data_IF_703022313013
#
_entry.id   IF_703022313013
#
_cell.length_a   1.000
_cell.length_b   1.000
_cell.length_c   1.000
_cell.angle_alpha   90.00
_cell.angle_beta   90.00
_cell.angle_gamma   90.00
#
_symmetry.space_group_name_H-M   'P 1'
#
loop_
_entity.id
_entity.type
_entity.pdbx_description
1 polymer ?
#
# COMPACT_ATOMS: atom_id res chain seq x y z
N UNK A 1 15.66 -9.63 22.79
CA UNK A 1 14.10 -9.66 22.06
C UNK A 1 13.81 -8.34 22.22
N UNK A 2 13.14 -7.93 21.35
CA UNK A 2 12.51 -6.49 20.99
C UNK A 2 11.35 -6.21 20.91
N UNK A 3 9.96 -5.56 21.74
CA UNK A 3 8.81 -5.29 21.61
C UNK A 3 8.73 -4.70 20.12
N UNK A 4 7.00 -4.53 19.26
CA UNK A 4 6.92 -3.09 18.34
C UNK A 4 5.66 -3.18 18.76
N UNK A 5 5.15 -1.89 19.38
CA UNK A 5 3.95 -1.09 18.98
C UNK A 5 3.85 -1.11 17.28
N UNK A 6 2.72 -1.08 16.61
CA UNK A 6 2.51 -0.90 15.22
C UNK A 6 0.99 -0.22 15.38
N UNK A 7 0.67 1.75 15.12
CA UNK A 7 -0.30 2.03 14.57
C UNK A 7 -0.21 1.71 13.61
N UNK A 8 -1.49 0.77 13.00
CA UNK A 8 -1.41 0.81 11.74
C UNK A 8 -2.97 1.95 11.27
N UNK A 9 -2.36 1.95 9.38
CA UNK A 9 -3.21 2.41 8.36
C UNK A 9 -4.61 1.62 8.34
N UNK A 10 -4.29 0.37 8.54
CA UNK A 10 -5.43 -0.74 7.88
C UNK A 10 -5.95 -1.33 8.91
N UNK A 11 -6.82 -2.12 9.19
CA UNK A 11 -7.26 -3.31 9.84
C UNK A 11 -6.41 -4.47 10.41
N UNK A 12 -6.21 -5.20 11.19
CA UNK A 12 -5.33 -6.64 11.10
C UNK A 12 -6.07 -7.13 10.34
N UNK A 13 -7.48 -7.61 9.97
CA UNK A 13 -7.87 -8.50 9.50
C UNK A 13 -8.43 -8.33 8.14
N UNK A 14 -7.91 -7.26 7.44
CA UNK A 14 -7.54 -6.96 6.13
C UNK A 14 -6.76 -7.51 5.28
N UNK A 15 -7.12 -7.68 3.76
CA UNK A 15 -5.00 -8.44 3.08
C UNK A 15 -4.32 -7.90 3.43
N UNK A 16 -3.45 -8.78 3.52
CA UNK A 16 -1.73 -8.34 3.96
C UNK A 16 -1.17 -7.47 2.66
N UNK A 17 -0.52 -6.46 3.58
CA UNK A 17 -0.32 -5.26 3.20
C UNK A 17 0.75 -5.30 3.43
N UNK A 18 1.94 -3.88 3.66
CA UNK A 18 2.95 -3.47 3.95
C UNK A 18 3.42 -3.73 5.67
N UNK A 19 2.29 -3.03 5.82
CA UNK A 19 2.23 -3.30 7.49
C UNK A 19 2.30 -4.47 8.20
N UNK A 20 1.54 -5.52 7.47
CA UNK A 20 1.25 -6.89 7.75
C UNK A 20 2.87 -7.55 7.61
N UNK A 21 3.38 -7.17 6.40
CA UNK A 21 4.48 -8.12 6.34
C UNK A 21 5.81 -7.34 7.18
N UNK A 22 5.57 -5.96 7.54
CA UNK A 22 6.49 -5.69 8.47
C UNK A 22 6.54 -6.10 9.93
N UNK A 23 5.64 -6.45 10.83
CA UNK A 23 5.13 -6.95 11.94
C UNK A 23 5.63 -8.34 12.04
N UNK A 24 4.96 -9.00 10.32
CA UNK A 24 5.50 -10.82 10.92
C UNK A 24 7.41 -10.44 10.06
N UNK A 25 7.98 -9.96 9.63
CA UNK A 25 9.25 -9.59 9.41
C UNK A 25 10.10 -9.20 10.70
N UNK A 26 9.01 -8.38 12.02
CA UNK A 26 10.11 -7.67 13.26
C UNK A 26 9.80 -8.81 13.75
N UNK A 27 8.67 -9.72 14.34
CA UNK A 27 8.66 -10.80 15.00
C UNK A 27 9.49 -11.66 14.73
N UNK A 28 9.94 -12.35 13.20
CA UNK A 28 10.76 -13.92 13.16
C UNK A 28 11.92 -13.09 13.43
N UNK A 29 12.42 -11.62 13.21
CA UNK A 29 13.68 -11.69 13.06
C UNK A 29 14.12 -11.15 15.12
N UNK A 30 13.03 -10.27 15.76
CA UNK A 30 13.57 -10.35 17.09
C UNK A 30 13.01 -11.30 18.29
N UNK A 31 11.87 -11.74 18.13
CA UNK A 31 10.93 -12.73 18.86
C UNK A 31 10.32 -12.12 19.89
N UNK A 32 10.37 -10.69 20.06
CA UNK A 32 9.59 -10.32 21.00
C UNK A 32 7.75 -9.74 20.67
N UNK A 33 7.10 -9.64 21.40
CA UNK A 33 5.32 -9.00 21.72
C UNK A 33 5.29 -8.23 20.48
N UNK A 34 4.20 -8.17 19.70
CA UNK A 34 3.60 -7.21 18.72
C UNK A 34 2.26 -6.39 19.39
N UNK A 35 2.12 -5.09 19.67
CA UNK A 35 0.86 -4.73 19.80
C UNK A 35 0.80 -4.04 18.99
N UNK A 36 -0.23 -4.35 17.67
CA UNK A 36 -0.98 -3.72 16.97
C UNK A 36 -2.24 -3.09 17.02
N UNK A 37 -2.11 -1.53 16.71
CA UNK A 37 -3.22 -0.49 17.06
C UNK A 37 -4.06 -0.57 15.91
N UNK A 38 -5.05 -0.91 15.46
CA UNK A 38 -6.03 -0.47 14.56
C UNK A 38 -6.27 0.98 14.19
N UNK A 39 -6.80 1.04 12.76
CA UNK A 39 -6.95 2.71 12.62
C UNK A 39 -8.64 2.64 13.23
N UNK A 40 -8.55 3.98 13.43
CA UNK A 40 -10.20 4.97 13.92
C UNK A 40 -10.08 5.65 12.98
N UNK A 41 -12.07 6.34 13.03
CA UNK A 41 -12.01 7.80 11.87
C UNK A 41 -11.10 9.01 12.66
N UNK A 42 -10.22 8.85 11.76
CA UNK A 42 -9.61 10.54 11.72
C UNK A 42 -10.06 11.85 11.86
N UNK A 43 -11.46 11.22 10.56
CA UNK A 43 -11.85 12.62 9.82
C UNK A 43 -13.38 12.75 10.32
N UNK A 44 -14.20 13.70 9.95
CA UNK A 44 -15.42 14.22 10.19
C UNK A 44 -16.22 13.08 9.03
N UNK A 45 -17.61 12.70 9.82
CA UNK A 45 -18.30 11.84 9.38
C UNK A 45 -18.54 12.02 7.69
N UNK A 46 -18.82 11.29 6.14
CA UNK A 46 -19.27 11.82 5.48
C UNK A 46 -20.83 11.40 4.98
N UNK A 47 -21.80 11.81 4.47
CA UNK A 47 -22.83 10.86 3.98
C UNK A 47 -22.84 9.57 3.52
N UNK A 48 -22.01 9.23 2.75
CA UNK A 48 -21.41 7.69 2.30
C UNK A 48 -20.97 7.04 3.61
N UNK A 49 -20.82 7.78 4.54
CA UNK A 49 -20.18 6.90 5.94
C UNK A 49 -21.93 6.03 6.12
N UNK A 50 -22.99 6.73 6.75
CA UNK A 50 -24.37 6.32 6.94
C UNK A 50 -24.54 5.03 6.06
N UNK A 51 -24.45 5.27 4.88
CA UNK A 51 -24.71 4.20 4.04
C UNK A 51 -24.03 2.43 4.06
N UNK A 52 -22.65 2.50 4.79
CA UNK A 52 -21.51 2.02 5.40
C UNK A 52 -22.07 1.02 6.36
N UNK A 53 -22.41 2.09 7.31
CA UNK A 53 -22.85 1.52 8.55
C UNK A 53 -24.43 0.29 8.57
N UNK A 54 -24.99 0.81 7.28
CA UNK A 54 -26.01 -0.34 7.27
C UNK A 54 -25.65 -1.59 6.75
N UNK A 55 -24.07 -1.57 5.85
CA UNK A 55 -23.76 -2.55 4.96
C UNK A 55 -22.58 -3.68 6.03
N UNK A 56 -22.60 -3.40 7.20
CA UNK A 56 -21.31 -3.51 7.85
C UNK A 56 -21.87 -5.31 8.69
N UNK A 57 -22.92 -5.76 7.91
CA UNK A 57 -23.09 -6.99 8.87
C UNK A 57 -22.45 -8.13 7.98
N UNK A 58 -22.07 -7.96 6.74
CA UNK A 58 -21.13 -9.33 6.31
C UNK A 58 -19.68 -9.31 5.83
N UNK A 59 -19.35 -9.08 6.64
CA UNK A 59 -17.43 -9.47 6.77
C UNK A 59 -17.40 -11.14 7.23
N UNK A 60 -17.15 -11.80 6.09
CA UNK A 60 -17.45 -13.48 6.35
C UNK A 60 -15.97 -13.30 7.08
N UNK A 61 -16.32 -13.69 8.41
CA UNK A 61 -15.19 -14.74 8.91
C UNK A 61 -14.51 -15.84 8.48
N UNK A 62 -12.99 -15.14 8.16
CA UNK A 62 -11.87 -15.64 7.83
C UNK A 62 -11.46 -16.03 9.74
N UNK A 63 -11.18 -17.10 9.33
CA UNK A 63 -10.54 -17.91 11.40
C UNK A 63 -10.03 -17.19 11.48
N UNK A 64 -10.21 -16.91 12.92
CA UNK A 64 -9.42 -15.81 14.06
C UNK A 64 -8.54 -16.64 15.02
N UNK A 65 -7.64 -16.96 13.97
CA UNK A 65 -6.28 -17.51 14.89
C UNK A 65 -5.59 -16.30 14.95
N UNK A 66 -5.45 -14.79 15.77
CA UNK A 66 -4.22 -14.04 15.93
C UNK A 66 -3.04 -14.91 16.88
N UNK A 67 -1.76 -14.49 16.15
CA UNK A 67 -0.82 -15.55 16.34
C UNK A 67 -0.61 -15.07 18.10
N UNK A 68 -0.50 -16.12 18.98
CA UNK A 68 0.28 -15.63 20.26
C UNK A 68 1.12 -14.72 20.80
N UNK A 69 2.05 -14.32 19.70
CA UNK A 69 2.83 -13.11 20.52
C UNK A 69 2.70 -11.77 19.65
N UNK A 70 1.15 -11.83 18.84
CA UNK A 70 0.30 -10.83 18.28
C UNK A 70 -0.81 -10.26 19.26
N UNK A 71 -0.69 -8.76 19.78
CA UNK A 71 -2.01 -8.42 20.76
C UNK A 71 -2.93 -7.42 19.58
N UNK A 72 -4.05 -7.52 19.00
CA UNK A 72 -4.74 -6.61 18.42
C UNK A 72 -5.36 -5.71 19.10
N UNK A 73 -5.34 -4.34 19.14
CA UNK A 73 -6.22 -3.79 19.93
C UNK A 73 -6.87 -2.69 18.86
N UNK A 74 -8.35 -2.38 18.97
CA UNK A 74 -9.27 -1.53 17.86
C UNK A 74 -10.10 -0.36 19.07
N UNK A 75 -8.79 0.46 18.93
CA UNK A 75 -9.62 1.92 19.77
C UNK A 75 -10.54 1.91 19.38
N UNK A 76 -11.59 2.43 19.99
CA UNK A 76 -12.91 3.09 20.08
C UNK A 76 -12.75 4.94 19.49
N UNK A 77 -12.84 5.82 18.83
CA UNK A 77 -12.94 7.12 18.57
C UNK A 77 -13.89 7.66 18.22
N UNK A 78 -14.46 9.02 18.91
CA UNK A 78 -15.42 9.73 18.00
C UNK A 78 -14.83 10.45 16.76
N UNK A 79 -15.77 10.64 15.62
CA UNK A 79 -15.22 11.01 14.52
C UNK A 79 -14.70 12.12 14.40
N UNK A 80 -14.26 13.40 15.29
CA UNK A 80 -14.06 14.50 15.60
C UNK A 80 -12.49 14.78 15.59
N UNK A 81 -11.45 14.08 15.44
CA UNK A 81 -10.69 13.89 15.48
C UNK A 81 -9.87 15.42 14.86
N UNK A 82 -10.37 16.10 13.58
CA UNK A 82 -10.32 17.28 13.30
C UNK A 82 -10.67 18.35 14.12
N UNK A 83 -11.46 17.98 15.09
CA UNK A 83 -11.75 19.61 16.02
C UNK A 83 -10.94 19.61 17.38
N UNK A 84 -10.40 21.06 17.51
CA UNK A 84 -9.55 21.14 18.64
C UNK A 84 -10.31 20.47 20.05
N UNK A 85 -9.39 20.08 20.69
CA UNK A 85 -9.70 19.08 22.19
C UNK A 85 -10.16 18.05 21.57
N UNK A 86 -10.52 17.55 20.43
CA UNK A 86 -10.91 16.44 20.27
C UNK A 86 -9.79 14.91 20.78
N UNK A 87 -9.10 15.17 21.24
CA UNK A 87 -7.68 14.76 22.12
C UNK A 87 -7.99 14.39 23.51
N UNK A 88 -8.47 15.62 23.80
CA UNK A 88 -9.53 15.49 25.63
C UNK A 88 -10.61 14.39 25.46
N UNK A 89 -11.68 14.49 24.45
CA UNK A 89 -12.69 13.99 24.80
C UNK A 89 -12.74 12.58 24.77
N UNK A 90 -11.57 12.32 23.07
CA UNK A 90 -11.38 10.71 22.91
C UNK A 90 -10.66 10.23 24.38
N UNK A 91 -10.08 10.82 25.00
CA UNK A 91 -8.83 9.98 26.04
C UNK A 91 -9.08 8.83 26.55
N UNK A 92 -10.64 8.84 27.38
CA UNK A 92 -11.21 7.92 28.11
C UNK A 92 -11.47 6.68 26.85
N UNK A 93 -11.79 6.45 26.15
CA UNK A 93 -12.09 5.43 24.71
C UNK A 93 -11.12 5.03 24.26
N UNK A 94 -9.72 6.20 24.83
CA UNK A 94 -8.38 5.46 24.40
C UNK A 94 -7.33 4.94 25.46
N UNK A 95 -7.76 4.74 26.87
CA UNK A 95 -7.51 4.29 27.74
C UNK A 95 -6.78 2.94 27.59
N UNK A 96 -7.51 1.87 27.45
CA UNK A 96 -6.80 0.60 27.16
C UNK A 96 -5.79 0.81 25.93
N UNK A 97 -5.82 1.49 25.10
CA UNK A 97 -4.94 1.34 24.32
C UNK A 97 -3.60 1.93 25.12
N UNK A 98 -3.71 3.09 25.33
CA UNK A 98 -2.63 3.67 26.00
C UNK A 98 -1.84 2.84 27.43
N UNK A 99 -2.87 2.15 28.19
CA UNK A 99 -2.41 0.96 28.96
C UNK A 99 -1.80 0.31 28.75
N UNK A 100 -2.02 -0.94 27.64
CA UNK A 100 -1.34 -1.77 27.04
C UNK A 100 0.08 -1.60 26.36
N UNK A 101 -0.06 -0.35 25.45
CA UNK A 101 1.33 0.11 24.98
C UNK A 101 2.25 0.57 25.95
N UNK A 102 1.55 1.28 27.13
CA UNK A 102 2.97 1.51 28.36
C UNK A 102 3.14 -0.01 29.03
N UNK A 103 2.31 -0.48 28.88
CA UNK A 103 2.75 -2.10 30.05
C UNK A 103 3.72 -2.85 28.92
N UNK A 104 3.42 -2.31 27.68
CA UNK A 104 4.52 -3.10 26.83
C UNK A 104 5.65 -2.82 26.26
N UNK A 105 6.02 -1.49 26.83
CA UNK A 105 7.02 -0.73 26.82
C UNK A 105 8.31 -0.50 28.25
N UNK A 106 7.17 -0.91 29.14
CA UNK A 106 8.02 -1.38 30.35
C UNK A 106 8.87 -2.45 30.20
N UNK A 107 8.27 -3.72 29.71
CA UNK A 107 8.14 -5.24 29.73
C UNK A 107 9.95 -5.37 28.95
N UNK A 108 10.55 -4.27 28.53
CA UNK A 108 11.51 -5.00 27.20
C UNK A 108 11.64 -3.27 26.48
N UNK A 109 12.97 -3.02 25.89
CA UNK A 109 13.51 -2.78 24.74
C UNK A 109 12.13 -3.17 23.65
N UNK A 110 11.18 -1.44 23.21
CA UNK A 110 10.07 -1.60 22.51
C UNK A 110 10.55 -0.26 21.47
N UNK A 111 10.42 -0.75 20.29
CA UNK A 111 9.91 0.51 19.18
C UNK A 111 8.68 0.63 19.15
N UNK A 112 8.83 1.82 19.00
CA UNK A 112 7.17 2.22 18.09
C UNK A 112 6.95 2.66 16.85
N UNK A 113 6.04 2.37 15.77
CA UNK A 113 5.84 2.53 14.69
C UNK A 113 4.89 3.16 13.95
N UNK A 114 4.63 4.10 13.91
CA UNK A 114 3.35 4.97 13.18
C UNK A 114 3.34 5.20 12.01
N UNK A 115 2.19 3.96 11.39
CA UNK A 115 1.99 3.63 10.14
C UNK A 115 0.97 4.39 9.36
N UNK A 116 -0.30 5.40 10.81
CA UNK A 116 -0.88 6.27 10.49
C UNK A 116 -0.53 7.36 11.46
N UNK A 117 -0.75 8.34 10.69
CA UNK A 117 -0.98 9.57 11.48
C UNK A 117 -2.56 9.88 12.23
N UNK A 118 -2.60 9.74 13.78
CA UNK A 118 -3.36 10.42 14.69
C UNK A 118 -2.93 11.05 15.80
N UNK A 119 -4.02 11.57 16.37
CA UNK A 119 -3.90 12.19 17.66
C UNK A 119 -3.57 10.82 18.94
N UNK A 120 -3.93 10.06 18.50
CA UNK A 120 -3.45 8.47 19.84
C UNK A 120 -2.51 8.01 19.37
N UNK A 121 -1.72 8.91 17.84
CA UNK A 121 -0.22 8.23 18.01
C UNK A 121 0.36 9.03 18.49
N UNK A 122 0.43 10.51 18.76
CA UNK A 122 0.82 11.49 19.06
C UNK A 122 0.84 11.86 21.04
N UNK A 123 -0.37 10.61 21.70
CA UNK A 123 -0.52 10.66 22.83
C UNK A 123 0.75 9.03 23.38
N UNK A 124 0.48 7.99 23.00
CA UNK A 124 1.35 7.07 23.05
C UNK A 124 2.82 7.46 22.83
N UNK A 125 3.17 8.25 21.76
CA UNK A 125 4.61 8.63 21.61
C UNK A 125 5.32 9.42 22.58
N UNK A 126 3.81 10.40 22.78
CA UNK A 126 4.21 11.07 24.15
C UNK A 126 4.44 10.10 25.49
N UNK A 127 3.38 9.51 25.86
CA UNK A 127 3.73 8.75 27.10
C UNK A 127 4.99 7.39 26.60
N UNK A 128 5.55 7.42 25.85
CA UNK A 128 6.85 6.50 25.34
C UNK A 128 8.36 7.11 24.48
N UNK A 129 8.35 7.95 25.73
CA UNK A 129 9.89 9.31 25.09
C UNK A 129 10.77 7.95 25.16
N UNK A 130 10.92 7.36 25.96
CA UNK A 130 11.69 6.12 25.72
C UNK A 130 12.21 5.01 25.05
N UNK A 131 11.63 4.97 24.24
CA UNK A 131 11.48 4.32 23.13
C UNK A 131 11.61 4.52 21.63
N UNK A 132 12.40 3.55 20.79
CA UNK A 132 12.57 4.24 19.46
C UNK A 132 11.06 4.81 18.95
N UNK A 133 11.07 5.91 18.41
CA UNK A 133 10.20 6.28 17.47
C UNK A 133 10.22 6.44 16.01
N UNK A 134 9.31 5.77 15.11
CA UNK A 134 9.40 6.06 13.70
C UNK A 134 8.23 6.10 12.87
N UNK A 135 8.02 7.28 12.13
CA UNK A 135 7.04 6.77 11.29
C UNK A 135 7.41 6.62 9.74
N UNK A 136 6.55 5.38 9.68
CA UNK A 136 6.56 4.46 8.10
C UNK A 136 5.47 5.63 7.39
N UNK A 137 5.85 6.62 6.92
CA UNK A 137 5.38 7.19 5.51
C UNK A 137 5.17 6.93 4.04
N UNK A 138 4.19 6.00 4.30
CA UNK A 138 3.48 4.61 3.35
C UNK A 138 3.01 5.41 2.50
N UNK A 139 2.08 6.66 2.61
CA UNK A 139 1.45 7.31 1.75
C UNK A 139 0.88 8.64 1.98
N UNK A 140 0.34 9.58 1.44
CA UNK A 140 0.47 11.09 1.13
C UNK A 140 -1.00 10.99 1.91
N UNK A 141 -0.68 10.70 3.27
CA UNK A 141 -2.12 11.01 4.12
C UNK A 141 -3.24 11.80 4.01
N UNK A 142 -2.63 13.36 4.19
CA UNK A 142 -3.30 14.51 3.98
C UNK A 142 -4.27 14.36 2.46
N UNK A 143 -3.84 13.89 1.26
CA UNK A 143 -4.52 13.60 0.03
C UNK A 143 -5.76 12.52 -0.21
N UNK A 144 -5.55 11.66 1.08
CA UNK A 144 -7.25 11.24 1.37
C UNK A 144 -8.15 11.97 2.09
N UNK A 145 -7.84 12.99 2.35
CA UNK A 145 -8.74 14.18 3.40
C UNK A 145 -9.20 15.37 2.23
N UNK A 146 -10.36 15.60 2.69
CA UNK A 146 -10.56 17.22 1.88
C UNK A 146 -11.04 18.35 3.40
N UNK A 147 -10.98 19.40 2.31
CA UNK A 147 -11.39 20.69 3.70
C UNK A 147 -10.60 20.36 4.91
N UNK A 148 -11.55 20.85 6.10
CA UNK A 148 -10.69 20.60 7.38
C UNK A 148 -10.15 19.71 7.92
N UNK A 149 -10.65 18.78 7.16
CA UNK A 149 -10.02 16.88 7.59
C UNK A 149 -8.45 17.23 7.17
N UNK A 150 -8.51 17.23 5.84
CA UNK A 150 -7.23 17.64 5.05
C UNK A 150 -6.08 18.71 6.05
N UNK A 151 -6.62 19.78 6.42
CA UNK A 151 -6.05 20.37 7.41
C UNK A 151 -5.45 19.91 8.47
N UNK A 152 -6.53 19.42 9.42
CA UNK A 152 -6.14 18.89 10.37
C UNK A 152 -4.83 17.70 10.50
N UNK A 153 -5.46 16.40 9.00
CA UNK A 153 -4.34 15.55 9.10
C UNK A 153 -2.67 15.81 8.58
N UNK A 154 -2.98 17.28 7.84
CA UNK A 154 -1.67 17.69 7.52
C UNK A 154 -0.58 18.63 9.13
N UNK A 155 -1.39 18.77 9.65
CA UNK A 155 -0.97 19.12 10.68
C UNK A 155 -0.42 17.95 12.17
N UNK A 156 -1.36 17.76 12.02
CA UNK A 156 -1.09 15.81 12.67
C UNK A 156 0.14 15.37 12.80
N UNK A 157 0.34 15.11 11.20
CA UNK A 157 1.67 14.53 10.35
C UNK A 157 2.48 15.13 10.64
N UNK A 158 2.47 16.22 10.59
CA UNK A 158 3.79 17.38 10.69
C UNK A 158 4.16 17.06 12.01
N UNK A 159 2.83 17.07 13.37
CA UNK A 159 2.78 17.01 14.52
C UNK A 159 4.20 15.68 15.08
N UNK A 160 3.55 14.74 14.18
CA UNK A 160 4.58 13.22 14.21
C UNK A 160 5.89 13.50 13.71
N UNK A 161 6.03 13.81 12.65
CA UNK A 161 7.15 14.07 12.09
C UNK A 161 8.60 14.78 12.89
N UNK A 162 7.85 15.85 13.92
CA UNK A 162 8.75 16.62 14.95
C UNK A 162 9.20 15.84 15.87
N UNK A 163 8.33 14.58 15.95
CA UNK A 163 8.69 13.98 17.13
C UNK A 163 9.68 12.52 17.31
N UNK A 164 9.45 12.01 16.12
CA UNK A 164 10.19 11.09 15.59
C UNK A 164 11.01 10.82 15.19
N UNK A 165 12.41 9.81 15.89
CA UNK A 165 13.80 9.56 15.68
C UNK A 165 14.10 9.31 13.88
N UNK A 166 13.26 8.91 12.99
CA UNK A 166 13.89 8.45 12.11
C UNK A 166 12.07 8.43 11.46
N UNK A 167 12.06 8.75 9.88
CA UNK A 167 10.80 8.99 8.75
C UNK A 167 11.70 7.80 7.50
N UNK A 168 10.60 6.81 7.41
CA UNK A 168 10.98 6.03 6.33
C UNK A 168 9.74 6.26 5.44
N UNK A 169 10.21 6.62 3.88
CA UNK A 169 9.57 7.50 2.92
C UNK A 169 9.46 5.96 1.85
N UNK A 170 8.17 5.66 1.49
CA UNK A 170 8.19 4.65 0.78
C UNK A 170 7.98 4.69 -0.81
N UNK A 171 7.87 6.27 -1.33
CA UNK A 171 8.56 6.77 -2.41
C UNK A 171 9.50 7.85 -2.68
N UNK A 172 10.04 7.93 -3.54
CA UNK A 172 10.70 9.25 -3.84
C UNK A 172 10.68 10.73 -3.80
N UNK A 173 9.28 10.84 -4.18
CA UNK A 173 7.91 11.83 -3.51
C UNK A 173 8.18 12.35 -2.23
N UNK A 174 7.61 11.32 -1.29
CA UNK A 174 7.56 11.29 0.58
C UNK A 174 8.83 11.49 0.84
N UNK A 175 9.78 10.97 0.34
CA UNK A 175 11.58 11.25 0.92
C UNK A 175 11.90 12.55 0.47
N UNK A 176 11.83 13.04 -0.63
CA UNK A 176 12.02 14.83 -0.85
C UNK A 176 11.18 15.59 0.01
N UNK A 177 10.27 15.24 0.11
CA UNK A 177 9.20 16.48 0.98
C UNK A 177 9.52 15.78 2.68
N UNK A 178 9.96 14.88 3.15
CA UNK A 178 10.18 14.76 4.64
C UNK A 178 11.76 15.21 4.90
N UNK A 179 12.72 14.68 3.77
CA UNK A 179 13.88 15.28 3.88
C UNK A 179 14.28 16.69 3.80
N UNK A 180 13.53 17.80 3.69
CA UNK A 180 12.95 18.99 3.29
C UNK A 180 12.50 19.37 4.77
N UNK A 181 12.17 18.36 5.86
CA UNK A 181 11.73 18.42 7.33
C UNK A 181 12.34 18.17 8.47
N UNK A 182 12.71 16.74 8.24
CA UNK A 182 13.20 15.79 8.95
C UNK A 182 14.92 15.75 8.62
N UNK A 183 15.92 15.46 9.81
CA UNK A 183 17.49 15.07 9.54
C UNK A 183 17.68 13.63 9.37
N UNK A 184 16.43 13.21 9.62
CA UNK A 184 16.97 11.86 9.48
C UNK A 184 15.77 10.42 8.90
N UNK A 185 15.70 10.72 7.24
CA UNK A 185 14.77 10.22 6.53
C UNK A 185 15.62 9.02 5.54
N UNK A 186 14.75 7.60 5.64
CA UNK A 186 15.12 7.02 5.04
C UNK A 186 14.38 6.76 3.95
N UNK A 187 15.35 6.76 2.31
CA UNK A 187 14.09 5.90 1.36
C UNK A 187 13.58 4.45 1.37
N UNK A 188 12.51 3.73 1.53
CA UNK A 188 12.37 2.53 1.70
C UNK A 188 11.16 2.35 0.69
N UNK A 189 11.28 1.39 -0.13
CA UNK A 189 10.63 1.47 -1.37
C UNK A 189 9.65 0.20 -0.51
N UNK A 190 8.27 -0.22 -1.33
CA UNK A 190 7.35 -1.22 -1.28
C UNK A 190 8.08 -2.34 -1.95
N UNK A 191 7.52 -3.53 -1.24
CA UNK A 191 8.33 -4.93 -1.62
C UNK A 191 7.26 -5.68 -1.92
N UNK A 192 7.76 -7.32 -2.39
CA UNK A 192 7.12 -8.02 -3.26
C UNK A 192 7.24 -9.39 -1.69
N UNK A 193 5.91 -10.32 -2.05
CA UNK A 193 5.77 -11.21 -1.45
C UNK A 193 6.71 -12.17 -2.24
N UNK A 194 7.69 -12.66 -1.87
CA UNK A 194 8.86 -13.85 -2.28
C UNK A 194 8.59 -15.39 -2.26
N UNK A 195 7.78 -15.60 -1.03
CA UNK A 195 7.06 -16.21 -0.45
C UNK A 195 6.39 -16.90 -2.10
N UNK A 196 5.66 -16.46 -1.97
CA UNK A 196 4.17 -16.61 -3.12
C UNK A 196 4.91 -16.25 -4.30
N UNK A 197 5.50 -15.40 -4.98
CA UNK A 197 6.28 -14.93 -6.55
C UNK A 197 7.03 -16.68 -6.52
N UNK A 198 7.55 -16.72 -5.37
CA UNK A 198 8.78 -17.76 -5.81
C UNK A 198 7.80 -19.59 -5.62
N UNK A 199 6.80 -19.68 -5.40
CA UNK A 199 5.88 -20.46 -5.45
C UNK A 199 5.06 -20.83 -6.50
N UNK A 200 4.77 -19.62 -7.66
CA UNK A 200 4.78 -19.54 -8.59
C UNK A 200 5.02 -19.71 -9.89
N UNK A 201 4.06 -20.48 -10.24
CA UNK A 201 4.58 -21.26 -12.26
C UNK A 201 4.54 -20.25 -12.78
N UNK A 202 5.64 -19.76 -13.78
CA UNK A 202 4.65 -19.17 -14.78
C UNK A 202 4.63 -20.22 -16.02
N UNK A 203 3.07 -19.60 -16.66
CA UNK A 203 2.80 -20.46 -17.52
C UNK A 203 2.27 -19.58 -18.81
N UNK A 204 2.28 -19.59 -19.77
CA UNK A 204 2.18 -19.29 -21.23
C UNK A 204 0.88 -20.19 -21.57
N UNK A 205 0.01 -18.89 -21.81
CA UNK A 205 -1.51 -19.95 -22.90
C UNK A 205 -0.61 -19.53 -23.63
N UNK A 206 -1.24 -20.48 -24.81
CA UNK A 206 -1.24 -20.48 -26.30
C UNK A 206 -1.93 -19.71 -26.81
N UNK A 207 -1.69 -18.43 -26.85
CA UNK A 207 -2.43 -17.02 -28.11
C UNK A 207 -1.26 -16.79 -28.96
N UNK A 208 -2.31 -16.84 -29.76
CA UNK A 208 -1.87 -15.75 -30.94
C UNK A 208 -2.81 -13.97 -30.41
N UNK A 209 -3.16 -14.14 -29.47
CA UNK A 209 -3.27 -13.05 -29.23
C UNK A 209 -2.48 -12.32 -27.76
N UNK A 210 -1.86 -11.08 -27.80
CA UNK A 210 -1.23 -10.53 -26.37
C UNK A 210 -2.33 -10.04 -25.24
N UNK A 211 -1.78 -10.40 -24.22
CA UNK A 211 -2.81 -10.34 -23.33
C UNK A 211 -2.03 -9.01 -22.52
N UNK A 212 -2.97 -7.95 -22.23
CA UNK A 212 -2.55 -7.01 -21.38
C UNK A 212 -3.12 -7.05 -20.21
N UNK A 213 -2.72 -7.10 -18.80
CA UNK A 213 -3.04 -7.64 -17.60
C UNK A 213 -2.80 -6.27 -16.83
N UNK A 214 -4.17 -6.40 -15.77
CA UNK A 214 -4.27 -5.60 -14.64
C UNK A 214 -4.50 -6.62 -13.38
N UNK A 215 -3.60 -6.51 -12.51
CA UNK A 215 -4.28 -7.20 -10.96
C UNK A 215 -4.24 -6.20 -9.88
N UNK A 216 -5.69 -6.43 -9.44
CA UNK A 216 -5.59 -5.45 -8.18
C UNK A 216 -7.21 -4.74 -7.92
N UNK A 217 -7.35 -3.72 -7.27
CA UNK A 217 -8.61 -3.29 -6.49
C UNK A 217 -8.51 -1.98 -8.02
N UNK A 218 -9.72 -2.02 -8.24
CA UNK A 218 -9.99 -0.66 -8.91
C UNK A 218 -11.09 0.39 -8.41
N UNK A 219 -9.80 1.65 -7.58
CA UNK A 219 -10.75 2.39 -7.31
C UNK A 219 -10.74 3.76 -7.55
N UNK A 220 -10.66 5.17 -6.63
CA UNK A 220 -10.97 6.54 -7.29
C UNK A 220 -9.39 6.72 -7.70
N UNK A 221 -8.52 5.93 -8.22
CA UNK A 221 -7.33 5.87 -8.72
C UNK A 221 -6.90 5.13 -9.94
N UNK A 222 -8.00 4.17 -10.39
CA UNK A 222 -8.00 3.51 -11.95
C UNK A 222 -8.31 4.66 -12.99
N UNK A 223 -7.72 4.83 -13.93
CA UNK A 223 -7.51 5.45 -15.14
C UNK A 223 -8.09 4.53 -16.15
N UNK A 224 -9.63 4.40 -16.03
CA UNK A 224 -10.62 3.93 -17.31
C UNK A 224 -10.31 4.53 -18.74
N UNK A 225 -10.49 5.60 -18.52
CA UNK A 225 -9.50 6.39 -19.67
C UNK A 225 -8.78 5.49 -21.10
N UNK A 226 -7.48 5.47 -20.11
CA UNK A 226 -6.19 4.73 -20.61
C UNK A 226 -6.46 3.25 -20.86
N UNK A 227 -7.34 2.53 -19.91
CA UNK A 227 -7.93 1.14 -20.65
C UNK A 227 -8.58 1.38 -21.88
N UNK A 228 -9.61 1.96 -21.45
CA UNK A 228 -10.67 1.98 -22.93
C UNK A 228 -9.52 2.70 -24.21
N UNK A 229 -9.01 3.43 -24.10
CA UNK A 229 -7.75 3.78 -25.34
C UNK A 229 -7.01 2.64 -25.76
N UNK A 230 -6.25 2.15 -24.35
CA UNK A 230 -5.54 1.04 -25.03
C UNK A 230 -6.20 -0.32 -25.57
N UNK A 231 -7.34 -0.55 -25.43
CA UNK A 231 -7.68 -1.52 -25.87
C UNK A 231 -8.46 -0.99 -27.49
N UNK A 232 -8.76 0.15 -27.73
CA UNK A 232 -9.10 0.45 -28.89
C UNK A 232 -7.41 0.35 -30.02
N UNK A 233 -6.41 0.79 -29.16
CA UNK A 233 -5.42 0.71 -29.79
C UNK A 233 -5.05 -0.59 -30.09
N UNK A 234 -5.19 -1.65 -29.47
CA UNK A 234 -4.84 -2.94 -29.55
C UNK A 234 -6.10 -4.10 -30.28
N UNK A 235 -7.20 -3.57 -31.23
CA UNK A 235 -8.56 -4.16 -31.15
C UNK A 235 -8.53 -5.76 -31.38
N UNK A 236 -7.83 -6.13 -31.32
CA UNK A 236 -7.19 -8.07 -32.04
C UNK A 236 -6.71 -8.62 -30.63
N UNK A 237 -6.09 -7.49 -29.63
CA UNK A 237 -5.65 -8.55 -28.44
C UNK A 237 -6.77 -8.02 -26.99
N UNK A 238 -6.17 -8.71 -26.31
CA UNK A 238 -7.07 -8.89 -24.73
C UNK A 238 -6.53 -7.59 -23.82
N UNK A 239 -7.41 -7.32 -23.42
CA UNK A 239 -7.41 -6.26 -22.09
C UNK A 239 -8.22 -7.20 -20.60
N UNK A 240 -7.24 -7.41 -19.78
CA UNK A 240 -7.81 -8.23 -18.82
C UNK A 240 -7.65 -7.49 -17.89
N UNK A 241 -8.38 -7.60 -16.65
CA UNK A 241 -8.94 -6.71 -15.45
C UNK A 241 -9.40 -7.88 -14.53
N UNK A 242 -8.43 -8.07 -13.41
CA UNK A 242 -8.74 -8.86 -12.04
C UNK A 242 -8.81 -8.41 -11.00
N UNK A 243 -10.08 -8.18 -9.91
CA UNK A 243 -9.89 -7.54 -9.16
C UNK A 243 -11.41 -7.07 -8.48
N UNK A 244 -11.60 -6.16 -7.69
CA UNK A 244 -12.79 -5.57 -6.89
C UNK A 244 -12.83 -4.38 -7.60
N UNK A 245 -13.81 -3.95 -8.17
CA UNK A 245 -14.42 -2.83 -8.78
C UNK A 245 -15.46 -2.32 -7.31
N UNK A 246 -14.79 -0.96 -7.36
CA UNK A 246 -15.44 0.04 -6.82
C UNK A 246 -15.92 1.07 -7.55
N UNK A 247 -14.89 1.76 -8.26
CA UNK A 247 -15.60 2.74 -9.23
C UNK A 247 -15.13 1.71 -10.76
N UNK A 248 -16.54 2.01 -11.51
CA UNK A 248 -17.31 1.34 -12.55
C UNK A 248 -16.92 2.34 -13.74
N UNK A 249 -16.61 2.00 -14.69
CA UNK A 249 -16.20 2.54 -15.78
C UNK A 249 -17.52 3.69 -16.11
N UNK A 250 -17.36 4.62 -16.89
CA UNK A 250 -18.19 5.57 -17.19
C UNK A 250 -19.25 5.89 -18.67
N UNK A 251 -19.13 4.55 -19.51
CA UNK A 251 -19.65 4.03 -20.45
C UNK A 251 -19.40 2.63 -20.94
N UNK A 252 -20.40 2.42 -22.04
CA UNK A 252 -19.64 0.61 -22.44
C UNK A 252 -17.98 0.26 -23.01
N UNK A 253 -17.89 -0.44 -22.20
CA UNK A 253 -15.97 -1.14 -22.39
C UNK A 253 -16.34 -1.43 -23.76
N UNK A 254 -15.17 -1.40 -24.61
CA UNK A 254 -15.00 -2.10 -25.79
C UNK A 254 -14.96 -3.71 -25.37
N UNK A 255 -15.42 -4.17 -26.52
CA UNK A 255 -15.38 -6.14 -26.48
C UNK A 255 -14.18 -6.55 -26.43
N UNK A 256 -12.93 -6.21 -26.32
CA UNK A 256 -12.13 -6.94 -25.84
C UNK A 256 -11.75 -6.55 -24.25
N UNK A 257 -12.61 -6.35 -23.97
CA UNK A 257 -11.74 -5.68 -22.18
C UNK A 257 -12.66 -6.84 -21.35
N UNK A 258 -12.09 -7.71 -20.62
CA UNK A 258 -12.48 -8.80 -19.99
C UNK A 258 -12.55 -8.68 -18.31
N UNK A 259 -13.34 -8.57 -17.88
CA UNK A 259 -13.43 -8.44 -16.59
C UNK A 259 -13.51 -9.63 -15.11
N UNK A 260 -12.39 -9.85 -14.51
CA UNK A 260 -12.55 -10.81 -13.87
C UNK A 260 -12.57 -10.62 -12.23
N UNK A 261 -13.63 -11.09 -11.53
CA UNK A 261 -13.62 -11.15 -9.88
C UNK A 261 -12.30 -11.23 -9.30
N UNK A 262 -12.54 -10.63 -7.67
CA UNK A 262 -11.22 -10.85 -6.87
C UNK A 262 -10.90 -12.36 -6.88
N UNK A 263 -9.81 -13.18 -6.24
CA UNK A 263 -9.06 -13.95 -5.95
C UNK A 263 -8.32 -13.84 -4.90
N UNK A 264 -8.34 -15.09 -4.31
CA UNK A 264 -6.64 -14.85 -3.18
C UNK A 264 -5.48 -14.67 -3.79
N UNK A 265 -4.66 -14.16 -3.17
CA UNK A 265 -3.33 -13.82 -3.62
C UNK A 265 -2.70 -14.33 -4.53
N UNK A 266 -2.44 -16.08 -3.48
CA UNK A 266 -1.82 -16.70 -4.37
C UNK A 266 -1.73 -17.30 -5.78
N UNK A 267 -3.45 -17.00 -6.25
CA UNK A 267 -4.46 -17.32 -7.47
C UNK A 267 -3.81 -16.28 -8.10
N UNK A 268 -4.11 -14.92 -7.34
CA UNK A 268 -3.69 -13.75 -8.50
C UNK A 268 -2.04 -13.50 -8.62
N UNK A 269 -1.33 -14.08 -8.07
CA UNK A 269 0.04 -14.16 -8.85
C UNK A 269 -0.49 -15.69 -10.03
N UNK A 270 -0.51 -16.55 -9.64
CA UNK A 270 -0.95 -17.20 -11.56
C UNK A 270 -1.34 -16.76 -12.21
N UNK A 271 -2.61 -15.91 -11.75
CA UNK A 271 -3.28 -15.52 -13.18
C UNK A 271 -2.55 -14.37 -13.72
N UNK A 272 -1.90 -13.68 -13.18
CA UNK A 272 -0.77 -12.39 -13.58
C UNK A 272 0.57 -13.30 -14.47
N UNK A 273 0.96 -14.65 -14.23
CA UNK A 273 1.67 -14.71 -15.02
C UNK A 273 1.17 -15.45 -16.42
N UNK A 274 0.46 -15.27 -16.70
CA UNK A 274 -0.35 -15.13 -18.03
C UNK A 274 -0.58 -13.93 -18.84
N UNK A 275 -0.13 -12.56 -17.94
CA UNK A 275 0.16 -11.30 -18.34
C UNK A 275 1.37 -11.37 -19.95
N UNK A 276 1.10 -10.52 -20.88
CA UNK A 276 2.22 -10.38 -21.70
C UNK A 276 2.37 -9.30 -21.57
N UNK A 277 1.88 -7.83 -21.11
CA UNK A 277 2.08 -7.09 -20.51
C UNK A 277 1.01 -6.26 -19.20
N UNK A 278 2.17 -6.38 -18.27
CA UNK A 278 1.62 -5.93 -16.82
C UNK A 278 0.92 -4.56 -17.17
N UNK A 279 -0.29 -4.39 -16.75
CA UNK A 279 -0.76 -2.54 -16.70
C UNK A 279 -0.71 -2.12 -15.06
N UNK A 280 -0.61 -0.85 -15.06
CA UNK A 280 -0.45 0.14 -14.03
C UNK A 280 -1.26 1.16 -14.39
N UNK A 281 -2.16 1.43 -14.75
CA UNK A 281 -2.97 2.64 -15.44
C UNK A 281 -3.37 3.47 -13.98
N UNK A 282 -3.00 4.23 -13.32
CA UNK A 282 -3.39 5.01 -12.93
C UNK A 282 -3.60 6.44 -12.67
N UNK A 283 -4.70 7.53 -12.64
CA UNK A 283 -4.43 8.92 -12.65
C UNK A 283 -3.61 9.51 -11.97
N UNK A 284 -3.09 10.50 -12.88
CA UNK A 284 -2.27 11.23 -12.41
C UNK A 284 -3.09 12.33 -11.38
N UNK A 285 -2.83 12.37 -9.89
CA UNK A 285 -3.81 13.32 -9.07
C UNK A 285 -2.80 13.14 -7.63
N UNK A 286 -2.89 14.25 -6.73
CA UNK A 286 -2.23 13.85 -5.50
C UNK A 286 -2.29 12.59 -4.58
N UNK A 287 -3.40 12.01 -4.78
CA UNK A 287 -3.47 10.74 -4.50
C UNK A 287 -2.56 9.65 -4.35
N UNK A 288 -2.47 9.41 -6.20
CA UNK A 288 -1.14 8.64 -7.23
C UNK A 288 0.03 9.41 -6.75
N UNK A 289 0.01 10.71 -6.78
CA UNK A 289 1.44 11.37 -6.87
C UNK A 289 2.84 10.85 -6.36
N UNK A 290 2.57 9.79 -4.75
CA UNK A 290 3.41 9.68 -3.99
C UNK A 290 3.81 7.69 -4.05
N UNK A 291 2.63 7.52 -4.69
CA UNK A 291 2.41 5.73 -4.78
C UNK A 291 4.02 5.06 -5.62
N UNK A 292 4.41 4.20 -4.40
CA UNK A 292 5.29 3.45 -5.29
C UNK A 292 4.04 2.00 -5.05
N UNK A 293 3.73 1.68 -6.59
CA UNK A 293 3.15 0.55 -6.85
C UNK A 293 3.47 -0.99 -6.31
N UNK A 294 3.18 -2.03 -5.75
CA UNK A 294 3.82 -3.04 -5.51
C UNK A 294 3.48 -3.91 -6.98
N UNK A 295 3.11 -3.51 -7.82
CA UNK A 295 2.42 -4.68 -9.11
C UNK A 295 3.66 -4.22 -9.84
N UNK A 296 4.45 -3.48 -10.16
CA UNK A 296 5.88 -3.12 -10.57
C UNK A 296 6.76 -3.93 -10.42
N UNK A 297 7.06 -4.39 -8.71
CA UNK A 297 8.00 -5.77 -8.57
C UNK A 297 7.75 -7.39 -8.81
N UNK A 298 5.74 -7.20 -8.40
CA UNK A 298 5.23 -8.80 -9.18
C UNK A 298 5.52 -8.26 -10.45
N UNK A 299 5.04 -7.89 -11.08
CA UNK A 299 5.63 -7.83 -12.69
C UNK A 299 6.64 -8.41 -13.25
N UNK A 300 7.52 -7.36 -12.49
CA UNK A 300 9.18 -7.51 -13.26
C UNK A 300 10.11 -8.85 -12.59
N UNK A 301 9.54 -9.40 -11.49
CA UNK A 301 10.04 -10.93 -11.14
C UNK A 301 9.61 -11.94 -11.82
N UNK A 302 8.49 -11.75 -12.85
CA UNK A 302 8.53 -12.99 -14.35
C UNK A 302 8.64 -12.07 -15.33
N UNK A 303 9.63 -11.06 -15.73
CA UNK A 303 10.19 -10.11 -16.48
C UNK A 303 9.07 -9.84 -17.76
N UNK A 304 7.67 -9.29 -16.76
CA UNK A 304 6.74 -8.99 -17.50
C UNK A 304 6.83 -7.63 -17.71
N UNK A 305 7.42 -7.21 -19.09
CA UNK A 305 7.59 -5.94 -19.20
C UNK A 305 6.08 -4.68 -18.98
N UNK A 306 5.90 -3.46 -18.21
CA UNK A 306 5.51 -2.52 -17.78
C UNK A 306 4.59 -1.50 -18.27
N UNK A 307 3.45 -1.47 -18.97
CA UNK A 307 3.19 -0.91 -19.80
C UNK A 307 2.44 0.29 -17.87
N UNK A 308 2.63 1.73 -17.76
CA UNK A 308 2.09 2.31 -16.74
C UNK A 308 1.70 4.03 -17.67
N UNK A 309 1.11 4.42 -16.40
CA UNK A 309 0.56 6.15 -16.65
C UNK A 309 1.83 6.63 -16.02
N UNK A 310 1.72 8.11 -16.40
CA UNK A 310 2.81 9.26 -15.72
C UNK A 310 2.39 9.52 -14.16
N UNK A 311 2.90 8.65 -13.17
CA UNK A 311 2.46 8.78 -11.86
C UNK A 311 3.29 8.52 -10.74
N UNK A 312 3.08 8.93 -9.46
CA UNK A 312 4.27 8.51 -8.49
C UNK A 312 5.54 7.84 -8.73
N UNK A 313 6.14 6.70 -8.01
CA UNK A 313 7.11 6.01 -8.59
C UNK A 313 7.58 5.92 -9.88
N UNK A 314 6.43 5.32 -10.98
CA UNK A 314 6.84 5.00 -12.28
C UNK A 314 7.04 6.18 -13.15
N UNK A 315 6.82 7.37 -13.15
CA UNK A 315 7.59 8.66 -13.14
C UNK A 315 9.16 8.95 -13.64
N UNK A 316 9.77 7.87 -12.46
CA UNK A 316 11.38 7.56 -12.29
C UNK A 316 11.83 6.53 -12.81
N UNK A 317 11.02 5.44 -13.54
CA UNK A 317 11.50 4.32 -13.99
C UNK A 317 11.51 4.38 -15.70
N UNK A 318 12.04 3.68 -15.92
CA UNK A 318 12.17 3.37 -17.37
C UNK A 318 12.14 2.46 -18.27
N UNK A 319 13.01 2.37 -19.61
CA UNK A 319 12.50 1.27 -20.07
C UNK A 319 13.92 -0.04 -20.01
N UNK A 320 14.98 0.27 -19.28
CA UNK A 320 16.12 -0.30 -18.65
C UNK A 320 15.52 -1.11 -17.84
N UNK A 321 14.14 -0.69 -16.72
CA UNK A 321 13.42 -1.45 -16.02
C UNK A 321 12.62 -2.18 -15.95
N UNK A 322 12.72 -1.87 -17.70
CA UNK A 322 11.24 -3.32 -18.28
C UNK A 322 10.05 -1.64 -18.18
N UNK A 323 9.89 -0.82 -18.06
CA UNK A 323 8.85 0.08 -17.73
C UNK A 323 8.67 1.06 -18.86
N UNK A 324 7.21 1.13 -19.61
CA UNK A 324 7.17 1.90 -20.23
C UNK A 324 5.91 2.60 -20.13
N UNK A 325 6.59 4.15 -19.92
CA UNK A 325 5.27 5.39 -19.27
C UNK A 325 4.37 5.94 -20.09
N UNK A 326 3.37 5.67 -20.63
CA UNK A 326 2.70 7.25 -21.12
C UNK A 326 2.29 8.37 -20.54
N UNK A 327 2.81 9.18 -21.06
CA UNK A 327 2.95 10.66 -20.59
C UNK A 327 1.37 11.33 -20.83
N UNK A 328 0.92 11.26 -22.38
CA UNK A 328 -0.45 11.39 -23.10
C UNK A 328 -0.82 10.57 -23.89
N UNK A 329 -1.92 10.17 -23.93
CA UNK A 329 -2.52 9.34 -24.31
C UNK A 329 -2.41 9.60 -26.25
N UNK A 330 -2.28 10.57 -26.72
CA UNK A 330 -1.72 10.71 -28.05
C UNK A 330 -0.26 9.81 -28.38
N UNK A 331 0.73 9.45 -27.12
CA UNK A 331 1.62 8.32 -27.56
C UNK A 331 1.43 6.98 -27.13
N UNK A 332 0.36 6.49 -26.80
CA UNK A 332 -0.30 5.58 -26.59
C UNK A 332 0.27 4.29 -27.56
N UNK A 333 0.33 4.43 -28.59
CA UNK A 333 0.31 3.25 -29.76
C UNK A 333 2.01 3.10 -29.74
N UNK A 334 2.28 4.39 -29.80
CA UNK A 334 3.73 4.22 -29.98
C UNK A 334 4.62 3.06 -28.50
N UNK A 335 4.01 3.73 -27.64
CA UNK A 335 4.34 3.05 -26.47
C UNK A 335 4.15 1.31 -26.04
N UNK A 336 2.72 1.25 -26.57
CA UNK A 336 2.16 -0.06 -26.35
C UNK A 336 2.97 -0.91 -27.80
N UNK A 337 3.13 -0.22 -28.80
CA UNK A 337 4.25 -0.72 -29.88
C UNK A 337 5.81 -1.03 -29.04
N UNK A 338 6.01 -0.53 -28.63
CA UNK A 338 7.81 -0.34 -27.57
C UNK A 338 7.49 -1.59 -26.45
N UNK A 339 6.56 -1.69 -26.07
CA UNK A 339 6.01 -2.47 -25.00
C UNK A 339 6.30 -3.79 -25.36
N UNK A 340 5.51 -4.08 -26.62
CA UNK A 340 4.72 -5.37 -27.17
C UNK A 340 6.36 -5.96 -27.55
N UNK A 341 6.99 -5.18 -28.20
CA UNK A 341 8.79 -5.85 -29.01
C UNK A 341 9.59 -6.20 -27.74
N UNK A 342 9.27 -6.34 -26.29
CA UNK A 342 10.06 -6.19 -25.32
C UNK A 342 9.35 -7.48 -24.54
N UNK A 343 8.54 -8.22 -25.04
CA UNK A 343 7.90 -9.41 -24.59
C UNK A 343 8.85 -10.49 -24.41
N UNK A 344 9.05 -11.34 -23.18
CA UNK A 344 10.10 -12.22 -23.52
C UNK A 344 9.54 -13.41 -23.13
N UNK A 345 9.58 -14.61 -22.82
CA UNK A 345 9.51 -15.92 -22.02
C UNK A 345 9.42 -15.75 -20.76
N UNK A 346 7.86 -16.09 -20.15
CA UNK A 346 7.95 -15.56 -18.51
C UNK A 346 8.87 -16.47 -18.05
N UNK A 347 9.95 -15.83 -17.01
CA UNK A 347 11.08 -16.49 -16.39
C UNK A 347 10.83 -15.79 -14.70
N UNK A 348 10.71 -16.65 -13.74
CA UNK A 348 11.21 -16.13 -12.24
C UNK A 348 12.58 -15.03 -12.49
N UNK A 349 12.89 -14.40 -12.43
CA UNK A 349 14.14 -13.66 -11.64
C UNK A 349 14.19 -13.47 -10.66
N UNK A 350 14.75 -15.08 -10.37
CA UNK A 350 14.58 -15.04 -8.54
C UNK A 350 15.92 -13.60 -7.78
N UNK A 351 17.17 -13.05 -8.31
CA UNK A 351 17.96 -12.41 -7.77
C UNK A 351 16.73 -11.13 -7.76
N UNK A 352 16.43 -10.77 -8.70
CA UNK A 352 15.23 -9.26 -8.27
C UNK A 352 13.79 -9.75 -7.36
N UNK A 353 13.23 -11.14 -7.19
CA UNK A 353 12.16 -11.03 -6.70
C UNK A 353 12.95 -11.14 -4.51
N UNK A 354 14.16 -11.78 -5.08
CA UNK A 354 14.73 -11.43 -3.55
C UNK A 354 15.54 -10.37 -2.84
N UNK A 355 15.80 -9.52 -3.92
CA UNK A 355 16.47 -8.24 -3.82
C UNK A 355 15.06 -6.82 -3.12
N UNK A 356 14.48 -7.56 -3.97
CA UNK A 356 13.01 -6.60 -3.68
C UNK A 356 11.91 -7.44 -2.79
N UNK A 357 12.50 -8.26 -2.10
CA UNK A 357 11.31 -8.77 -1.45
C UNK A 357 11.10 -8.13 -0.04
N UNK A 358 9.83 -7.89 0.52
CA UNK A 358 9.78 -7.37 1.89
C UNK A 358 10.87 -7.86 3.06
N UNK A 359 11.36 -8.37 3.08
CA UNK A 359 11.95 -9.15 3.93
C UNK A 359 13.28 -8.19 3.93
N UNK A 360 14.40 -8.37 2.29
CA UNK A 360 15.14 -7.27 1.58
C UNK A 360 14.67 -5.66 2.15
N UNK A 361 13.52 -5.10 1.92
CA UNK A 361 13.35 -4.16 1.99
C UNK A 361 13.77 -3.63 3.33
N UNK A 362 12.69 -4.29 4.47
CA UNK A 362 12.75 -4.05 5.89
C UNK A 362 14.26 -4.61 6.20
N UNK A 363 15.45 -5.14 5.92
CA UNK A 363 16.75 -5.29 6.41
C UNK A 363 17.58 -4.24 5.95
N UNK A 364 17.01 -2.93 5.73
CA UNK A 364 17.94 -2.03 4.90
C UNK A 364 17.43 -0.92 6.05
N UNK A 365 16.83 -0.83 6.72
CA UNK A 365 16.30 -0.38 7.88
C UNK A 365 16.34 -0.90 9.44
N UNK A 366 17.41 -1.85 9.76
CA UNK A 366 17.45 -3.06 10.60
C UNK A 366 18.47 -1.87 11.58
N UNK A 367 19.44 -0.99 11.54
CA UNK A 367 19.86 0.81 11.96
C UNK A 367 19.14 1.50 12.83
N UNK A 368 18.13 1.03 12.69
CA UNK A 368 17.12 2.24 12.98
C UNK A 368 16.16 1.78 14.06
N UNK A 369 16.73 0.41 14.83
CA UNK A 369 15.40 -0.33 15.93
C UNK A 369 16.60 -0.05 17.36
#
# INVERSE_FOLDING_TARGET
MKNLLYLSPVPYKSFAQRPHKFVNWFHQRYGGRVVWIDPYATRFPVLADLRRLVRQSDETHTSDLTPEWLTVIRPDGLPIEPMPGAGYLNSRLWRSALTEATSLAKQSDCVVVIGKPSVLAIKIMKALRGCRLIYDAMDDFPAFYQGFSRTAMKHTETKIASLVDVIWASSTTLYERWNSQHSNVRLLYNGLDFEIISSAEPQAEPSDRTIFGYLGTIGNWFDWEMITALARVVPHDLVRIHGPIYKKPSGKLPSNIELFPPSEHAEAITQMTHFDVGLIPFLKNELTGSVDPIKYYEYRAFGIPVLSSYFGEMRYRGRNEGVYVVRDLAELEKVVAEARKNIQARRLDQMFAQENSWAARFDQVIEDF
#
